data_IF_111659646060
#
_entry.id   IF_111659646060
#
_cell.length_a   1.000
_cell.length_b   1.000
_cell.length_c   1.000
_cell.angle_alpha   90.00
_cell.angle_beta   90.00
_cell.angle_gamma   90.00
#
_symmetry.space_group_name_H-M   'P 1'
#
loop_
_entity.id
_entity.type
_entity.pdbx_description
1 polymer ?
#
# COMPACT_ATOMS: atom_id res chain seq x y z
N UNK A 1 -5.15 5.43 24.54
CA UNK A 1 -4.78 4.53 25.69
C UNK A 1 -3.39 5.06 26.68
N UNK A 2 -3.71 5.75 27.91
CA UNK A 2 -2.07 6.03 28.11
C UNK A 2 -1.54 4.55 28.90
N UNK A 3 -1.02 3.84 28.44
CA UNK A 3 0.01 3.04 29.16
C UNK A 3 0.87 3.60 29.84
N UNK A 4 1.53 3.39 31.28
CA UNK A 4 2.64 3.59 31.69
C UNK A 4 3.42 2.66 31.64
N UNK A 5 4.59 2.91 30.88
CA UNK A 5 5.70 2.15 30.73
C UNK A 5 5.97 2.27 29.27
N UNK A 6 6.82 0.94 28.96
CA UNK A 6 7.37 0.89 27.85
C UNK A 6 6.29 -0.02 26.87
N UNK A 7 5.45 0.24 25.83
CA UNK A 7 4.46 0.06 25.22
C UNK A 7 4.57 -0.93 24.19
N UNK A 8 6.24 -1.25 24.06
CA UNK A 8 6.80 -1.80 22.49
C UNK A 8 8.01 -2.85 23.66
N UNK A 9 7.84 -4.03 23.72
CA UNK A 9 8.46 -4.61 24.29
C UNK A 9 8.83 -6.04 23.01
N UNK A 10 10.57 -5.85 22.53
CA UNK A 10 10.51 -6.92 21.83
C UNK A 10 11.04 -7.98 22.00
N UNK A 11 11.33 -7.73 23.18
CA UNK A 11 11.95 -9.24 23.82
C UNK A 11 10.70 -10.00 24.26
N UNK A 12 9.64 -9.58 24.35
CA UNK A 12 8.68 -10.64 24.74
C UNK A 12 8.05 -11.42 23.88
N UNK A 13 8.79 -11.54 22.63
CA UNK A 13 8.43 -12.34 20.85
C UNK A 13 9.97 -12.79 20.88
N UNK A 14 9.39 -13.93 19.57
CA UNK A 14 10.57 -14.71 19.24
C UNK A 14 11.02 -14.03 17.71
N UNK A 15 12.37 -13.68 17.71
CA UNK A 15 12.80 -12.93 16.42
C UNK A 15 11.78 -13.27 15.21
N UNK A 16 10.79 -14.85 14.92
CA UNK A 16 10.46 -14.50 13.94
C UNK A 16 9.06 -14.20 13.69
N UNK A 17 8.20 -14.03 15.18
CA UNK A 17 7.03 -13.50 15.56
C UNK A 17 7.00 -12.02 15.28
N UNK A 18 8.55 -11.06 15.81
CA UNK A 18 8.87 -9.43 15.58
C UNK A 18 8.77 -9.42 14.04
N UNK A 19 9.80 -10.32 13.13
CA UNK A 19 9.33 -9.95 11.48
C UNK A 19 7.93 -10.28 11.27
N UNK A 20 7.57 -11.12 11.56
CA UNK A 20 5.99 -11.16 11.12
C UNK A 20 4.70 -9.93 11.48
N UNK A 21 5.51 -9.41 12.51
CA UNK A 21 4.74 -8.09 12.61
C UNK A 21 5.26 -7.59 11.68
N UNK A 22 6.55 -7.07 11.68
CA UNK A 22 7.18 -6.10 10.61
C UNK A 22 6.38 -6.08 9.12
N UNK A 23 6.26 -7.37 8.44
CA UNK A 23 5.91 -7.91 7.33
C UNK A 23 4.70 -7.52 7.37
N UNK A 24 3.58 -7.55 8.27
CA UNK A 24 2.37 -7.56 8.41
C UNK A 24 2.27 -5.44 8.82
N UNK A 25 3.10 -4.94 8.54
CA UNK A 25 2.84 -3.51 8.23
C UNK A 25 2.83 -2.86 7.02
N UNK A 26 1.41 -2.94 6.43
CA UNK A 26 1.20 -2.12 4.63
C UNK A 26 1.71 -1.45 4.37
N UNK A 27 2.41 0.04 5.18
CA UNK A 27 3.31 1.21 5.12
C UNK A 27 4.88 0.73 5.10
N UNK A 28 4.82 -0.55 5.07
CA UNK A 28 6.58 -0.74 5.24
C UNK A 28 7.14 0.31 6.01
N UNK A 29 6.70 1.26 7.64
CA UNK A 29 7.26 1.80 8.09
C UNK A 29 7.98 1.05 9.16
N UNK A 30 7.62 -0.11 9.74
CA UNK A 30 7.73 -0.88 10.62
C UNK A 30 9.02 -1.83 10.18
N UNK A 31 10.19 -1.48 10.37
CA UNK A 31 11.53 -2.27 10.04
C UNK A 31 11.66 -3.25 11.40
N UNK A 32 12.22 -4.43 10.65
CA UNK A 32 12.78 -5.04 11.68
C UNK A 32 14.33 -5.43 11.32
N UNK A 33 15.30 -5.29 12.43
CA UNK A 33 16.32 -5.53 12.15
C UNK A 33 17.04 -7.00 12.99
N UNK A 34 17.91 -7.85 12.81
CA UNK A 34 18.61 -8.44 13.16
C UNK A 34 19.69 -7.99 13.87
N UNK A 35 19.88 -8.44 14.96
CA UNK A 35 21.15 -7.88 15.64
C UNK A 35 22.49 -8.98 15.22
N UNK A 36 22.13 -10.26 14.98
CA UNK A 36 23.25 -11.38 14.15
C UNK A 36 23.52 -11.00 12.83
N UNK A 37 23.30 -9.50 12.29
CA UNK A 37 23.64 -9.13 10.86
C UNK A 37 22.91 -9.65 9.40
N UNK A 38 22.33 -10.50 10.00
CA UNK A 38 20.96 -11.71 8.64
C UNK A 38 20.34 -10.58 8.38
N UNK A 39 20.22 -10.79 7.04
CA UNK A 39 19.12 -9.81 5.72
C UNK A 39 18.23 -10.19 6.31
N UNK A 40 17.23 -9.20 7.13
CA UNK A 40 15.96 -9.02 7.16
C UNK A 40 15.50 -8.39 5.95
N UNK A 41 16.11 -7.94 4.57
CA UNK A 41 15.20 -7.25 3.99
C UNK A 41 14.03 -7.94 3.68
N UNK A 42 12.98 -7.48 2.95
CA UNK A 42 11.40 -7.75 2.53
C UNK A 42 11.63 -7.89 1.29
N UNK A 43 11.59 -8.93 0.98
CA UNK A 43 11.52 -9.26 -0.70
C UNK A 43 10.22 -8.76 -1.51
N UNK A 44 10.76 -8.27 -2.74
CA UNK A 44 8.80 -8.31 -3.31
C UNK A 44 8.37 -9.14 -3.33
N UNK A 45 6.86 -8.89 -3.28
CA UNK A 45 5.94 -10.57 -3.28
C UNK A 45 6.45 -10.85 -4.89
N UNK A 46 5.80 -12.02 -4.54
CA UNK A 46 5.16 -12.73 -5.75
C UNK A 46 4.18 -12.87 -6.86
N UNK A 47 3.51 -11.89 -6.10
CA UNK A 47 2.17 -11.36 -7.11
C UNK A 47 2.13 -9.52 -6.25
N UNK A 48 2.37 -8.78 -7.23
CA UNK A 48 2.00 -7.52 -7.09
C UNK A 48 0.42 -7.23 -6.72
N UNK A 49 0.40 -6.47 -5.20
CA UNK A 49 -1.14 -6.17 -5.09
C UNK A 49 -1.22 -4.67 -4.73
N UNK A 50 -2.25 -4.17 -4.74
CA UNK A 50 -3.02 -2.84 -4.40
C UNK A 50 -4.32 -3.26 -3.88
N UNK A 51 -4.41 -3.35 -2.03
CA UNK A 51 -5.46 -3.72 -1.30
C UNK A 51 -5.97 -1.91 -0.98
N UNK A 52 -7.12 -2.45 -1.17
CA UNK A 52 -8.62 -0.85 -1.05
C UNK A 52 -8.51 -1.16 0.50
N UNK A 53 -8.31 -0.33 1.30
CA UNK A 53 -8.90 0.23 2.73
C UNK A 53 -10.24 0.60 2.86
N UNK A 54 -10.99 0.20 3.57
CA UNK A 54 -12.33 0.91 3.86
C UNK A 54 -11.62 1.88 4.45
N UNK A 55 -12.57 3.06 3.84
CA UNK A 55 -12.09 4.67 4.36
C UNK A 55 -10.72 5.00 4.53
N UNK A 56 -9.63 4.09 3.90
CA UNK A 56 -8.49 4.78 4.21
C UNK A 56 -7.57 4.79 2.93
N UNK A 57 -6.40 4.08 2.51
CA UNK A 57 -5.41 4.25 2.14
C UNK A 57 -5.61 3.14 0.69
N UNK A 58 -4.76 3.70 -0.05
CA UNK A 58 -4.34 2.30 -1.29
C UNK A 58 -3.38 1.52 -0.98
N UNK A 59 -3.46 0.27 -0.36
CA UNK A 59 -1.73 -0.54 0.39
C UNK A 59 -1.36 -1.03 -0.80
N UNK A 60 0.06 -0.63 -1.24
CA UNK A 60 0.60 -1.49 -2.53
C UNK A 60 1.42 -2.21 -1.70
N UNK A 61 1.96 -3.41 -2.55
CA UNK A 61 2.81 -4.39 -2.54
C UNK A 61 3.65 -5.07 -3.43
N UNK A 62 4.82 -4.43 -3.74
CA UNK A 62 5.29 -4.64 -5.02
C UNK A 62 6.87 -4.28 -5.10
N UNK A 63 7.63 -4.99 -6.31
CA UNK A 63 8.92 -4.14 -6.28
C UNK A 63 8.77 -2.72 -6.57
N UNK A 64 8.51 -1.58 -5.55
CA UNK A 64 8.22 -0.24 -6.01
C UNK A 64 9.03 0.64 -6.62
N UNK A 65 8.94 1.36 -7.46
CA UNK A 65 9.13 2.93 -8.03
C UNK A 65 8.45 3.93 -7.96
N UNK A 66 8.67 4.61 -7.04
CA UNK A 66 8.32 6.28 -6.88
C UNK A 66 8.69 6.89 -7.83
N UNK A 67 8.24 7.90 -8.43
CA UNK A 67 9.09 8.97 -9.51
C UNK A 67 10.16 8.14 -10.40
N UNK A 68 10.83 6.98 -10.99
CA UNK A 68 11.48 6.20 -11.55
C UNK A 68 12.25 6.06 -10.03
N UNK A 69 12.45 6.47 -8.71
CA UNK A 69 13.05 5.68 -7.86
C UNK A 69 12.64 4.88 -6.97
N UNK A 70 13.67 3.78 -7.08
CA UNK A 70 13.36 2.65 -6.26
C UNK A 70 13.35 2.74 -4.46
N UNK A 71 12.21 1.98 -3.96
CA UNK A 71 12.11 2.40 -2.69
C UNK A 71 12.75 1.25 -2.22
N UNK A 72 13.08 1.45 -0.55
CA UNK A 72 13.85 0.24 0.11
C UNK A 72 12.67 -0.69 1.36
N UNK A 73 11.34 -0.47 1.00
CA UNK A 73 10.55 -1.17 1.49
C UNK A 73 9.60 -2.14 0.07
N UNK A 74 8.89 -3.07 -0.09
CA UNK A 74 8.24 -3.73 -1.35
C UNK A 74 6.66 -3.09 -0.91
N UNK A 75 6.25 -1.87 0.19
CA UNK A 75 5.13 -1.77 0.83
C UNK A 75 5.61 -0.68 1.04
N UNK A 76 4.04 0.33 0.68
CA UNK A 76 3.72 1.61 0.42
C UNK A 76 2.25 1.82 0.57
N UNK A 77 2.16 2.78 1.39
CA UNK A 77 0.54 3.24 1.71
C UNK A 77 0.68 4.56 1.02
N UNK A 78 -0.29 4.43 -0.01
CA UNK A 78 -0.93 5.97 -0.76
C UNK A 78 -1.79 6.53 -0.42
N UNK A 79 -2.02 7.96 -0.40
CA UNK A 79 -3.20 8.75 -0.26
C UNK A 79 -4.07 8.18 -1.11
N UNK A 80 -5.21 8.17 -0.75
CA UNK A 80 -7.11 8.29 -1.33
C UNK A 80 -7.64 9.65 -1.35
N UNK A 81 -7.83 9.99 0.26
CA UNK A 81 -8.40 10.76 0.74
C UNK A 81 -8.02 12.48 0.21
N UNK A 82 -6.74 12.80 -0.62
CA UNK A 82 -6.38 14.31 -1.06
C UNK A 82 -5.97 15.00 0.01
N UNK A 83 -6.18 14.39 1.97
CA UNK A 83 -6.07 15.63 2.65
C UNK A 83 -4.25 14.85 3.22
N UNK A 84 -3.75 13.90 2.46
CA UNK A 84 -2.12 14.09 3.19
C UNK A 84 -1.13 15.36 3.08
N UNK A 85 -0.63 15.50 3.92
CA UNK A 85 0.51 16.48 4.11
C UNK A 85 1.81 15.69 3.36
N UNK A 86 1.98 14.70 3.15
CA UNK A 86 2.87 13.63 2.89
C UNK A 86 2.90 13.32 1.53
N UNK A 87 1.88 13.45 0.22
CA UNK A 87 1.64 12.95 -1.11
C UNK A 87 3.06 12.46 -1.56
N UNK A 88 2.67 11.36 -2.15
CA UNK A 88 2.09 10.36 -2.53
C UNK A 88 1.66 9.58 -1.01
N UNK A 89 2.00 9.98 -0.29
CA UNK A 89 2.33 8.59 0.62
C UNK A 89 0.60 9.41 1.72
N UNK A 90 0.42 8.30 2.68
CA UNK A 90 -1.04 8.17 3.51
C UNK A 90 -0.12 8.83 4.98
N UNK A 91 -0.55 9.77 5.22
CA UNK A 91 -0.03 10.12 6.53
C UNK A 91 -1.34 9.86 7.79
N UNK A 92 -2.41 9.55 7.44
CA UNK A 92 -3.80 9.27 8.13
C UNK A 92 -4.40 10.41 8.35
N UNK A 93 -4.25 10.97 7.85
CA UNK A 93 -5.13 12.50 7.37
C UNK A 93 -6.45 12.50 7.02
N UNK A 94 -6.45 11.42 6.36
CA UNK A 94 -7.74 10.68 6.10
C UNK A 94 -9.28 10.61 6.84
N UNK A 95 -9.00 10.04 8.31
CA UNK A 95 -9.38 9.82 9.63
C UNK A 95 -10.16 11.37 10.16
N UNK A 96 -9.15 11.92 10.06
CA UNK A 96 -9.36 13.62 10.59
C UNK A 96 -10.30 14.45 9.47
N UNK A 97 -10.10 14.13 8.10
CA UNK A 97 -10.91 14.63 7.12
C UNK A 97 -12.14 13.97 6.74
N UNK A 98 -12.55 12.86 7.68
CA UNK A 98 -14.09 12.22 7.35
C UNK A 98 -14.09 11.37 5.96
N UNK A 99 -12.72 11.26 5.28
CA UNK A 99 -12.92 10.29 4.28
C UNK A 99 -13.59 8.58 4.05
N UNK A 100 -14.60 8.69 3.49
CA UNK A 100 -15.35 8.03 3.05
C UNK A 100 -15.31 7.12 1.62
N UNK A 101 -14.77 6.11 1.67
CA UNK A 101 -15.00 5.20 0.16
C UNK A 101 -14.60 4.05 0.84
N UNK A 102 -15.65 3.35 -0.05
CA UNK A 102 -15.85 1.61 0.32
C UNK A 102 -14.63 0.83 0.21
N UNK A 103 -13.51 -0.11 0.58
CA UNK A 103 -13.06 -1.16 0.52
C UNK A 103 -12.92 -2.02 -0.50
N UNK A 104 -14.35 -2.34 -0.76
CA UNK A 104 -15.25 -3.47 -1.23
C UNK A 104 -15.93 -3.24 -2.76
N UNK A 105 -15.24 -2.61 -3.63
CA UNK A 105 -15.94 -2.38 -4.44
C UNK A 105 -16.02 -3.40 -5.93
N UNK A 106 -17.49 -3.60 -6.02
CA UNK A 106 -17.59 -4.59 -7.36
C UNK A 106 -16.47 -5.23 -8.24
N UNK A 107 -16.07 -5.96 -8.70
CA UNK A 107 -15.35 -6.68 -9.28
C UNK A 107 -15.37 -6.22 -10.82
N UNK A 108 -14.36 -5.90 -11.37
CA UNK A 108 -14.44 -5.49 -13.03
C UNK A 108 -13.89 -7.20 -14.01
N UNK A 109 -14.12 -7.24 -14.84
CA UNK A 109 -13.89 -8.22 -16.22
C UNK A 109 -12.32 -7.69 -16.50
N UNK A 110 -11.22 -8.91 -16.06
CA UNK A 110 -9.91 -8.67 -16.23
C UNK A 110 -9.22 -9.55 -16.86
N UNK A 111 -8.30 -9.35 -17.80
CA UNK A 111 -7.94 -10.96 -18.27
C UNK A 111 -6.73 -11.27 -17.23
N UNK A 112 -6.01 -12.39 -17.35
CA UNK A 112 -5.19 -13.01 -16.35
C UNK A 112 -4.14 -12.13 -17.36
N UNK A 113 -3.11 -11.85 -15.58
CA UNK A 113 -1.90 -11.42 -16.34
C UNK A 113 -0.84 -12.16 -16.23
N UNK A 114 -0.38 -12.10 -17.75
CA UNK A 114 1.23 -13.01 -18.40
C UNK A 114 2.01 -13.20 -17.14
N UNK A 115 2.25 -11.99 -16.56
CA UNK A 115 3.26 -11.57 -15.23
C UNK A 115 2.62 -10.98 -14.11
N UNK A 116 3.18 -11.31 -12.95
CA UNK A 116 2.23 -11.25 -11.99
C UNK A 116 3.31 -10.47 -10.66
N UNK A 117 4.10 -10.76 -11.29
CA UNK A 117 5.49 -10.00 -10.50
C UNK A 117 6.17 -8.51 -11.04
N UNK A 118 7.23 -8.34 -10.73
CA UNK A 118 7.89 -7.59 -11.46
C UNK A 118 7.78 -5.86 -10.53
N UNK A 119 9.00 -4.99 -11.31
CA UNK A 119 8.40 -3.67 -11.02
C UNK A 119 6.97 -2.88 -11.46
N UNK A 120 6.86 -2.39 -9.92
CA UNK A 120 5.62 -1.31 -10.43
C UNK A 120 5.87 0.31 -10.18
N UNK A 121 6.20 0.75 -11.44
CA UNK A 121 5.91 2.27 -11.39
C UNK A 121 4.62 3.18 -10.69
N UNK A 122 4.95 3.95 -9.54
CA UNK A 122 3.97 5.08 -9.19
C UNK A 122 4.68 6.47 -9.82
N UNK A 123 3.81 7.03 -10.58
CA UNK A 123 3.95 8.58 -11.28
C UNK A 123 3.06 9.49 -10.83
N UNK A 124 3.06 10.17 -9.75
CA UNK A 124 1.72 10.84 -8.86
C UNK A 124 2.17 12.59 -9.89
N UNK A 125 1.12 12.81 -10.54
CA UNK A 125 0.43 13.67 -11.05
C UNK A 125 0.49 15.00 -10.56
N UNK A 126 1.15 16.16 -10.96
CA UNK A 126 0.82 17.72 -10.50
C UNK A 126 -0.66 17.92 -10.21
N UNK A 127 -0.86 18.05 -8.89
CA UNK A 127 -2.45 18.61 -8.62
C UNK A 127 -3.19 17.16 -8.53
N UNK A 128 -3.40 15.85 -9.17
CA UNK A 128 -3.34 14.89 -10.13
C UNK A 128 -3.86 13.67 -9.54
N UNK A 129 -3.79 12.20 -10.19
CA UNK A 129 -4.41 11.17 -9.84
C UNK A 129 -3.03 10.58 -9.26
N UNK A 130 -3.05 8.75 -9.46
CA UNK A 130 -1.66 8.63 -9.62
C UNK A 130 -1.63 7.37 -10.68
N UNK A 131 -0.67 8.01 -11.41
CA UNK A 131 -0.42 6.51 -12.91
C UNK A 131 0.41 5.56 -12.15
N UNK A 132 -0.45 4.47 -12.24
CA UNK A 132 0.47 2.89 -11.81
C UNK A 132 0.60 2.72 -13.17
N UNK A 133 2.13 1.88 -13.51
CA UNK A 133 2.80 1.06 -14.38
C UNK A 133 3.00 -0.05 -13.87
N UNK A 134 2.97 -1.18 -14.77
CA UNK A 134 3.31 -2.71 -14.22
C UNK A 134 2.31 -3.77 -13.39
N UNK A 135 2.38 -4.82 -14.00
CA UNK A 135 1.31 -5.71 -13.83
C UNK A 135 1.30 -5.62 -12.26
N UNK A 136 -0.18 -5.48 -11.82
CA UNK A 136 -0.73 -5.37 -10.61
C UNK A 136 -2.50 -6.13 -10.61
N UNK A 137 -2.62 -6.55 -9.23
CA UNK A 137 -3.65 -7.26 -9.08
C UNK A 137 -4.50 -6.39 -7.65
N UNK A 138 -5.37 -6.00 -8.77
CA UNK A 138 -6.38 -4.64 -7.67
C UNK A 138 -7.26 -5.67 -6.18
N UNK A 139 -7.10 -5.91 -5.09
CA UNK A 139 -7.90 -6.28 -4.27
C UNK A 139 -8.84 -5.62 -3.07
N UNK A 140 -9.75 -6.36 -2.91
CA UNK A 140 -10.49 -5.68 -2.26
C UNK A 140 -9.87 -5.63 -0.37
N UNK A 141 -10.35 -5.24 0.89
CA UNK A 141 -10.04 -4.67 1.93
C UNK A 141 -10.18 -6.31 2.71
N UNK A 142 -10.93 -7.47 1.60
CA UNK A 142 -10.86 -8.86 2.15
C UNK A 142 -9.87 -9.47 1.65
N UNK A 143 -9.54 -8.99 0.75
CA UNK A 143 -8.54 -9.86 -0.39
C UNK A 143 -8.78 -10.10 -1.33
N UNK A 144 -10.14 -10.42 -1.98
CA UNK A 144 -10.86 -11.01 -3.59
C UNK A 144 -10.55 -9.71 -4.10
N UNK A 145 -10.18 -10.53 -5.79
CA UNK A 145 -10.06 -9.85 -6.88
C UNK A 145 -10.58 -8.55 -6.85
N UNK A 146 -10.17 -7.55 -7.38
CA UNK A 146 -11.38 -5.96 -7.82
C UNK A 146 -11.03 -6.10 -9.98
N UNK A 147 -9.65 -6.31 -9.53
CA UNK A 147 -9.34 -5.60 -11.26
C UNK A 147 -8.13 -6.41 -11.47
N UNK A 148 -7.62 -6.68 -12.42
CA UNK A 148 -6.20 -7.31 -13.20
C UNK A 148 -5.70 -5.90 -14.03
N UNK A 149 -4.39 -5.42 -14.00
CA UNK A 149 -4.06 -4.44 -14.62
C UNK A 149 -2.46 -4.49 -15.28
N UNK A 150 -2.78 -3.61 -16.03
CA UNK A 150 -0.76 -3.42 -16.65
C UNK A 150 0.01 -1.54 -16.47
N UNK A 151 -1.50 -1.30 -16.52
CA UNK A 151 -1.73 0.35 -16.32
C UNK A 151 -2.90 1.03 -15.49
N UNK A 152 -2.76 1.76 -14.83
CA UNK A 152 -4.14 2.51 -14.26
C UNK A 152 -3.47 3.45 -13.58
N UNK A 153 -5.08 4.46 -13.66
CA UNK A 153 -4.91 5.76 -12.91
C UNK A 153 -6.02 5.93 -11.49
N UNK A 154 -5.56 6.31 -10.63
CA UNK A 154 -6.00 6.01 -9.19
C UNK A 154 -6.25 7.33 -9.01
N UNK A 155 -7.53 7.64 -7.93
CA UNK A 155 -7.95 8.64 -7.34
C UNK A 155 -6.96 9.01 -6.13
N UNK A 156 -6.11 10.37 -6.25
CA UNK A 156 -5.68 10.87 -5.08
C UNK A 156 -6.84 11.65 -4.17
N UNK A 157 -6.92 12.60 -5.35
CA UNK A 157 -7.83 13.78 -4.60
C UNK A 157 -8.83 13.41 -3.94
N UNK A 158 -9.58 12.08 -3.77
CA UNK A 158 -10.63 11.91 -3.06
C UNK A 158 -11.94 12.18 -3.46
N UNK A 159 -12.44 12.99 -4.48
CA UNK A 159 -13.40 13.34 -5.11
C UNK A 159 -14.23 12.69 -6.27
N UNK A 160 -13.21 11.89 -7.00
CA UNK A 160 -14.02 10.75 -8.08
C UNK A 160 -15.00 10.15 -7.42
N UNK A 161 -15.96 9.92 -8.23
CA UNK A 161 -16.88 8.94 -8.01
C UNK A 161 -17.12 7.54 -8.61
N UNK A 162 -16.01 7.28 -9.27
CA UNK A 162 -15.58 5.91 -9.43
C UNK A 162 -14.32 5.53 -8.59
N UNK A 163 -14.19 5.26 -7.53
CA UNK A 163 -13.33 4.85 -6.50
C UNK A 163 -13.02 3.57 -6.63
N UNK A 164 -12.13 2.88 -7.05
CA UNK A 164 -10.13 3.98 -6.60
C UNK A 164 -10.06 4.45 -7.51
N UNK A 165 -10.61 4.44 -8.96
CA UNK A 165 -10.14 5.30 -10.08
C UNK A 165 -10.50 6.36 -10.36
N UNK A 166 -9.35 7.40 -11.05
CA UNK A 166 -9.84 8.81 -11.72
C UNK A 166 -11.03 8.77 -12.60
N UNK A 167 -12.06 9.49 -12.57
CA UNK A 167 -13.10 10.01 -13.45
C UNK A 167 -12.22 11.59 -14.18
#
# INVERSE_FOLDING_TARGET
PNVKGEWIRPDAATADEVLAIGRNCPSGAIRVLRNDGAATSDKPPVVNTLRLRENGPLAIEAELLIRGEPQSSPRATLCRCGASKRKPFCDGSHTAAGFAATGEPGPKEAEALAVRDGSVEIEPQQNGLLKVTGSLEIVSGTGRAVNKVTQVWLCRCGQSKNKPYCD
#
